data_IF_213481357175
#
_entry.id   IF_213481357175
#
_cell.length_a   1.000
_cell.length_b   1.000
_cell.length_c   1.000
_cell.angle_alpha   90.00
_cell.angle_beta   90.00
_cell.angle_gamma   90.00
#
_symmetry.space_group_name_H-M   'P 1'
#
loop_
_entity.id
_entity.type
_entity.pdbx_description
1 polymer ?
#
# COMPACT_ATOMS: atom_id res chain seq x y z
N UNK A 1 -43.35 -41.16 -33.57
CA UNK A 1 -42.01 -39.88 -33.74
C UNK A 1 -42.61 -38.43 -33.85
N UNK A 2 -41.95 -37.90 -32.50
CA UNK A 2 -41.64 -36.55 -32.75
C UNK A 2 -40.99 -36.40 -31.94
N UNK A 3 -39.77 -35.39 -31.83
CA UNK A 3 -38.18 -35.36 -31.05
C UNK A 3 -38.32 -33.68 -30.59
N UNK A 4 -38.23 -34.35 -29.44
CA UNK A 4 -37.34 -32.74 -28.67
C UNK A 4 -38.00 -31.45 -28.76
N UNK A 5 -37.93 -30.73 -27.85
CA UNK A 5 -37.87 -29.04 -27.65
C UNK A 5 -37.40 -28.94 -26.08
N UNK A 6 -36.02 -29.27 -25.84
CA UNK A 6 -35.13 -29.28 -24.66
C UNK A 6 -34.96 -27.30 -24.79
N UNK A 7 -35.62 -26.65 -24.62
CA UNK A 7 -35.03 -24.93 -24.75
C UNK A 7 -34.08 -24.65 -23.34
N UNK A 8 -32.56 -25.10 -23.58
CA UNK A 8 -31.76 -24.58 -22.60
C UNK A 8 -31.20 -23.12 -23.21
N UNK A 9 -31.91 -22.56 -22.92
CA UNK A 9 -31.46 -20.39 -23.47
C UNK A 9 -31.11 -19.57 -22.34
N UNK A 10 -31.58 -20.20 -21.16
CA UNK A 10 -31.60 -19.10 -19.92
C UNK A 10 -30.14 -19.23 -18.62
N UNK A 11 -29.47 -20.44 -19.15
CA UNK A 11 -28.47 -20.31 -18.06
C UNK A 11 -27.24 -19.99 -17.85
N UNK A 12 -26.67 -19.67 -19.35
CA UNK A 12 -25.63 -19.01 -19.71
C UNK A 12 -25.37 -17.17 -18.65
N UNK A 13 -26.37 -16.53 -18.75
CA UNK A 13 -26.44 -14.86 -18.62
C UNK A 13 -26.66 -14.80 -17.02
N UNK A 14 -27.02 -15.83 -16.36
CA UNK A 14 -26.85 -15.95 -14.37
C UNK A 14 -25.55 -16.19 -14.17
N UNK A 15 -24.12 -16.32 -14.90
CA UNK A 15 -22.44 -16.64 -14.83
C UNK A 15 -21.91 -15.33 -13.63
N UNK A 16 -22.47 -14.16 -13.79
CA UNK A 16 -22.49 -13.01 -13.68
C UNK A 16 -23.77 -12.79 -13.11
N UNK A 17 -24.10 -13.16 -12.05
CA UNK A 17 -25.23 -12.66 -11.30
C UNK A 17 -24.76 -10.98 -11.00
N UNK A 18 -26.00 -10.12 -11.23
CA UNK A 18 -25.73 -8.58 -11.14
C UNK A 18 -24.72 -7.97 -10.00
N UNK A 19 -24.84 -8.74 -9.25
CA UNK A 19 -23.72 -8.15 -8.07
C UNK A 19 -22.23 -8.27 -8.58
N UNK A 20 -21.70 -9.74 -8.79
CA UNK A 20 -20.46 -9.70 -9.28
C UNK A 20 -19.99 -9.28 -10.50
N UNK A 21 -20.77 -8.73 -11.35
CA UNK A 21 -19.91 -7.70 -12.67
C UNK A 21 -19.18 -6.48 -11.91
N UNK A 22 -20.15 -5.75 -11.07
CA UNK A 22 -19.32 -4.39 -10.73
C UNK A 22 -18.32 -4.69 -10.09
N UNK A 23 -17.96 -5.48 -8.76
CA UNK A 23 -16.67 -5.97 -8.49
C UNK A 23 -15.59 -5.87 -9.68
N UNK A 24 -15.59 -7.50 -10.96
CA UNK A 24 -15.22 -7.59 -12.28
C UNK A 24 -14.75 -6.69 -12.79
N UNK A 25 -15.79 -5.30 -12.58
CA UNK A 25 -15.44 -4.19 -13.62
C UNK A 25 -14.62 -3.08 -13.04
N UNK A 26 -14.77 -2.98 -11.41
CA UNK A 26 -13.77 -2.32 -10.62
C UNK A 26 -12.31 -2.88 -10.99
N UNK A 27 -12.32 -4.50 -10.71
CA UNK A 27 -10.65 -4.62 -10.81
C UNK A 27 -10.10 -4.46 -12.41
N UNK A 28 -11.15 -4.62 -13.64
CA UNK A 28 -10.19 -3.91 -14.44
C UNK A 28 -9.80 -2.30 -14.65
N UNK A 29 -10.26 -2.06 -13.62
CA UNK A 29 -9.61 -0.53 -13.93
C UNK A 29 -8.53 0.25 -12.77
N UNK A 30 -7.20 0.73 -13.89
CA UNK A 30 -6.53 1.18 -13.04
C UNK A 30 -7.02 2.36 -11.48
N UNK A 31 -8.08 2.65 -12.38
CA UNK A 31 -8.44 4.22 -10.92
C UNK A 31 -8.53 3.13 -9.74
N UNK A 32 -9.57 1.93 -9.46
CA UNK A 32 -9.95 1.20 -8.36
C UNK A 32 -8.57 0.72 -7.83
N UNK A 33 -7.93 -0.27 -8.52
CA UNK A 33 -6.06 -0.60 -8.24
C UNK A 33 -5.47 0.36 -7.48
N UNK A 34 -5.28 1.19 -8.03
CA UNK A 34 -4.62 2.57 -8.05
C UNK A 34 -5.09 3.11 -6.49
N UNK A 35 -6.44 3.24 -6.30
CA UNK A 35 -6.80 3.68 -5.11
C UNK A 35 -6.57 2.62 -3.64
N UNK A 36 -6.71 1.67 -4.19
CA UNK A 36 -6.17 0.55 -3.17
C UNK A 36 -4.90 0.08 -2.82
N UNK A 37 -4.04 0.12 -3.80
CA UNK A 37 -2.80 -0.23 -3.95
C UNK A 37 -1.27 0.97 -4.17
N UNK A 38 -1.87 1.97 -4.40
CA UNK A 38 -1.43 3.24 -5.40
C UNK A 38 -1.12 3.11 -6.32
N UNK A 39 -0.44 4.20 -7.37
CA UNK A 39 -0.21 4.39 -8.30
C UNK A 39 1.43 3.91 -8.28
N UNK A 40 1.82 3.07 -9.62
CA UNK A 40 3.01 2.85 -9.54
C UNK A 40 4.07 4.21 -9.37
N UNK A 41 3.86 5.31 -9.97
CA UNK A 41 4.54 6.11 -9.63
C UNK A 41 4.73 6.98 -7.96
N UNK A 42 4.05 6.38 -7.42
CA UNK A 42 4.37 7.32 -5.76
C UNK A 42 5.26 5.89 -5.06
N UNK A 43 5.69 5.24 -5.92
CA UNK A 43 6.49 4.22 -5.09
C UNK A 43 7.75 3.83 -6.42
N UNK A 44 8.61 4.71 -6.57
CA UNK A 44 10.10 4.46 -7.75
C UNK A 44 10.31 3.00 -7.25
N UNK A 45 10.69 2.71 -6.05
CA UNK A 45 11.60 1.62 -5.17
C UNK A 45 10.94 0.16 -6.03
N UNK A 46 9.70 0.09 -6.14
CA UNK A 46 9.08 -0.89 -6.70
C UNK A 46 8.06 -0.67 -7.79
N UNK A 47 7.99 0.05 -9.02
CA UNK A 47 7.25 0.99 -9.44
C UNK A 47 7.36 -0.06 -10.81
N UNK A 48 8.00 -0.99 -11.33
CA UNK A 48 7.99 -1.89 -12.69
C UNK A 48 7.29 -3.12 -11.52
N UNK A 49 7.29 -3.63 -10.34
CA UNK A 49 6.85 -4.88 -10.14
C UNK A 49 4.95 -4.33 -9.53
N UNK A 50 5.28 -3.34 -9.19
CA UNK A 50 3.66 -2.71 -9.20
C UNK A 50 2.93 -2.61 -10.27
N UNK A 51 3.67 -1.71 -11.30
CA UNK A 51 2.78 -2.18 -12.81
C UNK A 51 2.28 -3.05 -13.09
N UNK A 52 3.18 -4.30 -13.29
CA UNK A 52 2.67 -5.46 -13.29
C UNK A 52 2.07 -6.37 -13.16
N UNK A 53 2.20 -6.00 -11.38
CA UNK A 53 1.19 -6.78 -10.67
C UNK A 53 -0.05 -6.02 -10.82
N UNK A 54 -0.40 -5.07 -11.02
CA UNK A 54 -2.20 -4.38 -11.91
C UNK A 54 -2.30 -4.64 -13.02
N UNK A 55 -1.16 -5.08 -13.62
CA UNK A 55 -1.62 -5.52 -15.30
C UNK A 55 -2.00 -6.70 -15.05
N UNK A 56 -1.64 -7.77 -14.34
CA UNK A 56 -1.84 -9.15 -14.05
C UNK A 56 -3.08 -9.22 -13.41
N UNK A 57 -3.98 -8.27 -12.53
CA UNK A 57 -5.25 -8.28 -12.15
C UNK A 57 -5.81 -8.04 -13.21
N UNK A 58 -5.94 -6.75 -13.65
CA UNK A 58 -6.46 -6.57 -15.06
C UNK A 58 -6.68 -7.01 -16.05
N UNK A 59 -5.54 -8.61 -16.61
CA UNK A 59 -5.64 -8.90 -17.47
C UNK A 59 -6.43 -10.44 -17.55
N UNK A 60 -6.17 -10.64 -15.56
CA UNK A 60 -7.09 -11.65 -15.24
C UNK A 60 -8.70 -11.49 -14.98
N UNK A 61 -8.36 -10.18 -14.45
CA UNK A 61 -9.91 -10.12 -14.66
C UNK A 61 -10.69 -9.85 -16.05
N UNK A 62 -10.84 -9.53 -16.71
CA UNK A 62 -10.37 -9.51 -18.03
C UNK A 62 -10.84 -10.98 -19.03
N UNK A 63 -9.58 -11.90 -18.82
CA UNK A 63 -9.42 -12.94 -18.83
C UNK A 63 -11.37 -13.87 -18.04
N UNK A 64 -11.47 -13.94 -17.21
CA UNK A 64 -12.40 -14.39 -16.02
C UNK A 64 -13.42 -13.50 -17.05
N UNK A 65 -14.24 -12.69 -17.71
CA UNK A 65 -15.18 -11.83 -17.95
C UNK A 65 -15.19 -12.97 -19.02
N UNK A 66 -14.04 -12.82 -19.84
CA UNK A 66 -14.28 -13.82 -21.18
C UNK A 66 -14.78 -15.21 -20.83
N UNK A 67 -14.46 -15.88 -19.87
CA UNK A 67 -14.28 -17.12 -19.56
C UNK A 67 -16.11 -17.30 -19.27
N UNK A 68 -16.85 -15.68 -18.63
CA UNK A 68 -18.08 -16.11 -18.61
C UNK A 68 -18.82 -16.41 -19.84
N UNK A 69 -18.22 -15.67 -21.00
CA UNK A 69 -19.41 -16.16 -22.08
C UNK A 69 -18.86 -17.04 -22.78
N UNK A 70 -18.37 -18.33 -22.61
CA UNK A 70 -17.59 -19.49 -23.19
C UNK A 70 -19.03 -20.34 -22.93
N UNK A 71 -19.38 -20.82 -23.92
CA UNK A 71 -20.65 -21.21 -24.02
C UNK A 71 -20.33 -23.18 -24.93
N UNK A 72 -18.63 -23.26 -24.28
CA UNK A 72 -18.26 -24.62 -24.70
C UNK A 72 -18.54 -25.16 -23.30
N UNK A 73 -18.38 -24.71 -22.20
CA UNK A 73 -18.20 -24.97 -20.89
C UNK A 73 -19.59 -25.37 -20.18
N UNK A 74 -19.47 -26.36 -19.34
CA UNK A 74 -20.67 -26.26 -18.04
C UNK A 74 -20.89 -25.00 -17.21
N UNK A 75 -21.76 -24.36 -16.73
CA UNK A 75 -21.78 -23.28 -15.76
C UNK A 75 -20.78 -23.56 -14.47
N UNK A 76 -20.83 -25.17 -14.29
CA UNK A 76 -20.12 -25.23 -12.90
C UNK A 76 -18.48 -25.38 -13.64
N UNK A 77 -18.38 -26.13 -14.12
CA UNK A 77 -16.62 -25.84 -14.68
C UNK A 77 -16.17 -24.60 -15.08
N UNK A 78 -17.20 -23.58 -15.35
CA UNK A 78 -16.76 -22.06 -15.87
C UNK A 78 -16.42 -21.48 -14.07
N UNK A 79 -17.15 -21.95 -12.86
CA UNK A 79 -16.92 -21.61 -11.64
C UNK A 79 -15.76 -22.36 -11.22
N UNK A 80 -15.54 -23.37 -11.40
CA UNK A 80 -13.84 -24.40 -11.14
C UNK A 80 -13.10 -23.29 -11.57
N UNK A 81 -13.00 -23.31 -12.87
CA UNK A 81 -11.76 -22.48 -13.62
C UNK A 81 -11.58 -21.30 -13.13
N UNK A 82 -12.76 -20.45 -12.78
CA UNK A 82 -12.72 -19.25 -12.38
C UNK A 82 -11.80 -19.29 -10.37
N UNK A 83 -12.63 -20.21 -10.28
CA UNK A 83 -11.69 -20.58 -8.34
C UNK A 83 -10.12 -20.50 -8.70
N UNK A 84 -9.80 -21.87 -9.71
CA UNK A 84 -8.72 -21.81 -9.50
C UNK A 84 -7.41 -20.41 -10.21
N UNK A 85 -8.46 -19.65 -11.06
CA UNK A 85 -7.68 -18.62 -11.50
C UNK A 85 -7.55 -17.56 -9.98
N UNK A 86 -8.69 -17.37 -9.46
CA UNK A 86 -8.74 -16.38 -8.35
C UNK A 86 -7.93 -17.09 -7.11
N UNK A 87 -7.27 -18.26 -6.86
CA UNK A 87 -6.61 -18.57 -5.96
C UNK A 87 -5.28 -18.50 -6.48
N UNK A 88 -4.66 -18.89 -7.92
CA UNK A 88 -3.27 -18.37 -8.55
C UNK A 88 -3.07 -17.04 -8.64
N UNK A 89 -4.26 -15.67 -8.94
CA UNK A 89 -3.89 -14.87 -8.37
C UNK A 89 -3.86 -14.09 -7.23
N UNK A 90 -4.79 -14.75 -6.06
CA UNK A 90 -4.66 -14.31 -5.07
C UNK A 90 -3.12 -14.76 -4.20
N UNK A 91 -2.46 -16.00 -4.29
CA UNK A 91 -1.34 -16.47 -4.06
C UNK A 91 -0.03 -15.13 -5.05
N UNK A 92 -0.07 -14.72 -6.08
CA UNK A 92 0.48 -13.68 -6.31
C UNK A 92 0.46 -12.10 -5.66
N UNK A 93 -0.86 -12.17 -5.16
CA UNK A 93 -0.74 -10.56 -4.69
C UNK A 93 -0.40 -10.66 -3.36
N UNK A 94 -0.35 -11.89 -2.51
CA UNK A 94 -0.26 -11.93 -1.11
C UNK A 94 1.30 -12.20 -1.52
N UNK A 95 2.09 -12.65 -2.22
CA UNK A 95 3.76 -12.43 -2.50
C UNK A 95 3.94 -10.95 -2.43
N UNK A 96 3.45 -10.25 -3.51
CA UNK A 96 3.92 -8.94 -3.29
C UNK A 96 3.28 -7.96 -2.48
N UNK A 97 2.51 -8.05 -1.46
CA UNK A 97 2.32 -7.67 0.19
C UNK A 97 3.18 -8.04 0.68
N UNK A 98 3.91 -9.64 0.68
CA UNK A 98 5.12 -9.64 1.39
C UNK A 98 6.44 -8.79 1.27
N UNK A 99 6.65 -8.96 -0.28
CA UNK A 99 7.65 -8.22 -0.88
C UNK A 99 7.76 -6.95 -0.38
N UNK A 100 6.52 -6.19 -0.86
CA UNK A 100 6.13 -4.83 -0.99
C UNK A 100 6.15 -4.45 0.84
N UNK A 101 6.22 -5.16 1.84
CA UNK A 101 6.16 -4.97 2.85
C UNK A 101 7.47 -4.86 3.57
N UNK A 102 8.03 -5.95 3.01
CA UNK A 102 9.48 -5.93 3.63
C UNK A 102 10.31 -4.61 2.95
N UNK A 103 10.07 -4.47 1.37
CA UNK A 103 10.64 -3.40 1.22
C UNK A 103 10.52 -2.27 2.03
N UNK A 104 9.37 -1.87 2.34
CA UNK A 104 8.80 -0.72 2.80
C UNK A 104 9.48 -0.79 4.14
N UNK A 105 9.51 -1.80 5.39
CA UNK A 105 10.11 -1.54 6.56
C UNK A 105 11.95 -1.40 5.79
N UNK A 106 12.62 -1.69 4.67
CA UNK A 106 13.74 -1.84 4.08
C UNK A 106 14.16 -0.05 4.13
N UNK A 107 13.28 0.51 3.10
CA UNK A 107 13.46 2.04 2.76
C UNK A 107 12.72 2.53 4.41
N UNK A 108 12.23 2.19 5.49
CA UNK A 108 12.33 2.76 6.55
C UNK A 108 13.78 3.12 7.30
N UNK A 109 14.19 1.66 7.39
CA UNK A 109 15.80 1.60 7.96
C UNK A 109 16.25 2.39 7.31
N UNK A 110 16.56 2.64 5.92
CA UNK A 110 17.29 2.73 5.15
C UNK A 110 17.40 4.85 4.97
N UNK A 111 15.94 5.28 5.03
CA UNK A 111 15.77 6.69 5.10
C UNK A 111 16.36 6.63 6.73
N UNK A 112 16.36 6.06 8.39
CA UNK A 112 16.34 6.53 9.33
C UNK A 112 17.94 6.56 9.01
N UNK A 113 18.96 5.81 8.77
CA UNK A 113 20.18 5.64 8.61
C UNK A 113 20.35 6.89 7.86
N UNK A 114 19.90 7.51 6.83
CA UNK A 114 20.32 8.49 5.99
C UNK A 114 20.05 9.94 7.52
N UNK A 115 18.84 9.73 7.60
CA UNK A 115 18.92 11.25 8.61
C UNK A 115 19.90 11.21 9.77
N UNK A 116 19.74 9.86 10.30
CA UNK A 116 20.59 9.87 11.50
C UNK A 116 22.39 10.12 11.39
N UNK A 117 22.94 9.97 10.08
CA UNK A 117 24.23 10.89 9.28
C UNK A 117 23.74 11.99 9.28
N UNK A 118 22.77 12.63 9.25
CA UNK A 118 22.95 14.10 8.80
C UNK A 118 22.67 14.86 10.00
N UNK A 119 21.85 14.20 11.01
CA UNK A 119 21.14 15.14 11.66
C UNK A 119 21.16 14.30 13.52
N UNK A 120 22.37 12.89 13.20
CA UNK A 120 22.11 11.86 14.65
C UNK A 120 22.94 13.05 15.54
N UNK A 121 23.39 12.44 16.55
CA UNK A 121 23.70 13.24 18.00
C UNK A 121 25.55 12.91 18.45
N UNK A 122 26.37 12.37 17.09
CA UNK A 122 27.13 12.07 16.69
C UNK A 122 27.97 13.00 15.88
N UNK A 123 26.71 13.98 15.38
CA UNK A 123 27.42 14.85 14.23
C UNK A 123 27.73 15.94 15.07
N UNK A 124 28.06 15.98 16.09
CA UNK A 124 28.01 17.85 17.36
C UNK A 124 29.12 17.38 18.55
N UNK A 125 29.60 18.14 18.39
CA UNK A 125 30.15 18.45 19.65
C UNK A 125 29.02 18.40 20.81
N UNK A 126 29.11 17.56 22.24
CA UNK A 126 27.87 17.39 22.95
C UNK A 126 28.01 18.79 24.04
N UNK A 127 29.03 19.25 24.39
CA UNK A 127 29.03 20.46 24.83
C UNK A 127 28.36 21.67 24.37
N UNK A 128 28.61 21.75 23.46
CA UNK A 128 27.78 22.64 22.07
C UNK A 128 26.23 22.76 22.08
N UNK A 129 26.34 21.27 21.59
CA UNK A 129 24.63 20.47 21.48
C UNK A 129 24.01 20.98 22.66
N UNK A 130 24.64 20.53 24.31
CA UNK A 130 23.82 21.31 25.29
C UNK A 130 23.71 22.55 25.30
N UNK A 131 24.96 23.38 24.94
CA UNK A 131 24.67 24.79 24.88
C UNK A 131 23.57 25.45 23.83
N UNK A 132 23.25 24.42 22.91
CA UNK A 132 22.40 24.87 22.16
C UNK A 132 21.30 24.53 22.07
N UNK A 133 20.59 23.03 22.76
CA UNK A 133 19.21 22.90 24.01
C UNK A 133 19.10 24.22 24.66
N UNK A 134 19.66 24.30 25.55
CA UNK A 134 19.38 25.39 26.86
C UNK A 134 19.24 26.59 25.73
N UNK A 135 19.67 27.07 25.12
CA UNK A 135 19.73 28.59 24.26
C UNK A 135 18.22 28.27 23.77
N UNK A 136 17.76 27.19 22.94
CA UNK A 136 16.22 26.71 22.81
C UNK A 136 14.89 26.79 23.87
N UNK A 137 15.52 26.18 25.03
CA UNK A 137 14.62 25.69 26.04
C UNK A 137 14.30 27.30 26.64
N UNK A 138 15.68 28.05 26.29
CA UNK A 138 14.73 29.25 27.14
C UNK A 138 14.17 30.74 25.92
N UNK A 139 14.50 30.50 25.34
CA UNK A 139 14.06 31.08 23.88
C UNK A 139 12.59 30.94 23.50
N UNK A 140 12.36 29.37 23.46
CA UNK A 140 10.87 29.08 23.67
C UNK A 140 9.79 29.45 24.64
N UNK A 141 10.39 29.63 25.79
CA UNK A 141 9.28 30.52 26.82
C UNK A 141 8.68 32.37 26.03
N UNK A 142 9.05 32.86 25.38
CA UNK A 142 8.78 34.14 24.80
C UNK A 142 8.27 34.00 23.34
N UNK A 143 6.75 34.33 22.92
CA UNK A 143 7.03 34.58 21.23
C UNK A 143 7.83 34.62 20.05
N UNK A 144 8.59 36.01 20.87
CA UNK A 144 9.77 36.50 19.85
C UNK A 144 11.25 35.42 19.59
N UNK A 145 10.93 34.67 21.15
CA UNK A 145 12.50 33.27 21.12
C UNK A 145 11.91 32.60 20.10
N UNK A 146 10.18 32.10 19.77
CA UNK A 146 10.03 30.94 19.33
C UNK A 146 10.13 31.14 17.82
N UNK A 147 9.88 32.38 17.73
CA UNK A 147 9.79 33.16 16.16
C UNK A 147 11.49 32.59 15.95
N UNK A 148 12.52 33.02 16.65
CA UNK A 148 14.13 32.99 16.79
C UNK A 148 14.44 31.78 16.65
N UNK A 149 13.86 30.73 17.15
CA UNK A 149 14.04 29.29 17.18
C UNK A 149 13.96 28.70 15.65
N UNK A 150 12.55 28.76 15.38
CA UNK A 150 12.00 28.62 13.70
C UNK A 150 12.49 29.32 12.72
N UNK A 151 13.20 30.38 13.14
CA UNK A 151 14.54 30.82 11.98
C UNK A 151 15.44 29.66 11.55
N UNK A 152 16.29 30.07 12.97
CA UNK A 152 17.48 28.86 13.28
C UNK A 152 17.41 27.90 12.95
N UNK A 153 16.52 26.61 13.27
CA UNK A 153 16.29 25.48 12.60
C UNK A 153 16.01 25.17 11.13
N UNK A 154 15.74 26.50 10.22
CA UNK A 154 15.62 25.77 8.94
C UNK A 154 17.01 26.68 8.50
N UNK A 155 17.75 27.42 9.03
CA UNK A 155 18.54 27.68 8.27
C UNK A 155 20.12 27.22 9.18
N UNK A 156 20.23 26.65 9.99
CA UNK A 156 21.49 25.59 10.35
C UNK A 156 20.80 24.51 11.56
N UNK A 157 21.92 23.22 10.53
CA UNK A 157 21.93 22.07 11.31
C UNK A 157 22.40 21.40 12.38
N UNK A 158 22.89 22.61 12.81
CA UNK A 158 23.58 22.44 14.62
C UNK A 158 22.20 22.37 15.37
N UNK A 159 21.81 23.40 15.11
CA UNK A 159 20.23 23.51 15.93
C UNK A 159 19.11 22.48 15.05
N UNK A 160 19.12 22.46 13.78
CA UNK A 160 17.86 21.06 13.32
C UNK A 160 18.69 20.09 13.86
N UNK A 161 19.48 19.13 14.43
CA UNK A 161 20.21 18.29 14.91
C UNK A 161 19.74 18.37 16.53
N UNK A 162 20.11 19.48 17.50
CA UNK A 162 19.54 19.00 18.74
C UNK A 162 17.92 19.41 18.54
N UNK A 163 17.62 19.79 17.75
CA UNK A 163 15.81 19.79 17.87
C UNK A 163 15.45 17.85 17.29
N UNK A 164 16.17 17.39 16.19
CA UNK A 164 16.04 15.94 15.80
C UNK A 164 16.36 15.12 17.38
N UNK A 165 17.65 14.80 17.78
CA UNK A 165 17.80 14.22 18.71
C UNK A 165 16.94 14.61 20.43
N UNK A 166 16.74 15.67 21.00
CA UNK A 166 16.12 16.11 21.81
C UNK A 166 14.93 15.84 21.91
N UNK A 167 14.14 15.43 23.17
CA UNK A 167 13.24 15.11 23.33
C UNK A 167 12.45 16.42 23.88
N UNK A 168 11.51 16.69 23.33
CA UNK A 168 10.73 17.73 23.10
C UNK A 168 10.37 18.79 24.70
N UNK A 169 10.36 18.03 25.87
CA UNK A 169 10.27 18.38 27.39
C UNK A 169 11.67 19.24 27.72
N UNK A 170 12.73 19.02 27.17
CA UNK A 170 13.67 19.51 27.00
C UNK A 170 14.35 20.93 26.52
N UNK A 171 13.37 20.74 25.13
CA UNK A 171 13.49 22.15 24.40
C UNK A 171 11.93 22.97 24.70
N UNK A 172 11.62 22.81 25.77
CA UNK A 172 10.65 23.39 26.53
C UNK A 172 9.21 23.93 25.24
N UNK A 173 9.18 22.53 23.95
CA UNK A 173 8.07 22.85 23.08
C UNK A 173 6.93 21.82 23.44
N UNK A 174 5.69 21.89 22.88
CA UNK A 174 4.88 20.87 22.87
C UNK A 174 5.30 19.42 21.92
N UNK A 175 5.43 18.67 22.15
CA UNK A 175 4.92 17.57 21.20
C UNK A 175 4.62 17.63 20.25
N UNK A 176 3.50 17.81 19.51
CA UNK A 176 3.03 18.18 18.43
C UNK A 176 3.93 18.95 17.73
N UNK A 177 4.38 20.45 18.32
CA UNK A 177 5.42 21.23 17.49
C UNK A 177 6.56 20.81 17.24
N UNK A 178 6.72 20.48 18.23
CA UNK A 178 8.58 19.12 18.39
C UNK A 178 8.24 18.32 17.19
N UNK A 179 7.52 17.61 16.53
CA UNK A 179 6.90 16.79 15.75
C UNK A 179 7.01 17.06 14.19
N UNK A 180 6.08 18.58 14.26
CA UNK A 180 7.08 18.94 12.97
C UNK A 180 7.93 19.74 12.99
N UNK A 181 8.55 20.02 13.62
CA UNK A 181 9.92 21.00 13.76
C UNK A 181 10.63 19.60 13.27
N UNK A 182 11.02 18.58 13.93
CA UNK A 182 11.81 17.45 13.21
C UNK A 182 11.60 17.03 12.06
N UNK A 183 10.00 16.98 11.51
CA UNK A 183 9.54 16.59 10.09
C UNK A 183 10.03 17.57 9.18
N UNK A 184 10.39 18.75 9.62
CA UNK A 184 10.77 20.06 9.07
C UNK A 184 12.19 19.79 8.74
N UNK A 185 12.75 19.55 9.75
CA UNK A 185 14.49 19.75 9.62
C UNK A 185 14.54 18.56 8.64
N UNK A 186 13.84 16.98 9.21
CA UNK A 186 14.45 15.99 8.02
C UNK A 186 14.23 16.34 6.55
N UNK A 187 13.10 16.65 6.09
CA UNK A 187 12.76 17.16 4.40
C UNK A 187 13.61 18.41 4.41
N UNK A 188 14.17 19.25 5.50
CA UNK A 188 15.04 20.23 4.86
C UNK A 188 16.58 20.29 4.69
N UNK A 189 17.10 19.10 5.64
CA UNK A 189 18.55 18.60 5.89
C UNK A 189 18.68 16.88 5.18
N UNK A 190 18.13 16.41 5.39
CA UNK A 190 17.77 15.21 4.97
C UNK A 190 16.84 14.96 3.87
N UNK A 191 16.99 15.41 2.94
CA UNK A 191 15.82 14.98 1.61
C UNK A 191 15.65 13.66 0.90
N UNK A 192 17.16 13.09 1.21
CA UNK A 192 17.06 11.60 0.51
C UNK A 192 16.48 10.78 1.62
N UNK A 193 16.81 10.65 2.70
CA UNK A 193 16.46 10.11 4.09
C UNK A 193 14.64 10.50 4.00
N UNK A 194 14.59 11.66 4.24
CA UNK A 194 12.65 12.03 3.82
C UNK A 194 11.95 11.41 3.12
N UNK A 195 12.64 11.17 1.77
CA UNK A 195 12.09 10.83 0.29
C UNK A 195 11.52 9.27 0.86
N UNK A 196 12.95 8.51 1.19
CA UNK A 196 12.66 6.88 1.68
C UNK A 196 11.86 6.94 2.78
N UNK A 197 11.58 7.55 3.71
CA UNK A 197 11.23 7.60 4.98
C UNK A 197 9.18 7.69 4.61
N UNK A 198 8.82 8.45 3.51
CA UNK A 198 7.99 8.75 2.77
C UNK A 198 7.35 7.59 2.20
N UNK A 199 8.24 7.24 0.97
CA UNK A 199 8.10 6.27 0.34
C UNK A 199 7.55 5.27 0.88
N UNK A 200 8.33 4.44 2.32
CA UNK A 200 8.54 3.06 2.89
C UNK A 200 7.02 3.30 3.79
N UNK A 201 6.68 4.70 4.29
CA UNK A 201 5.54 4.33 4.90
C UNK A 201 4.51 4.76 3.78
N UNK A 202 4.58 5.02 3.01
CA UNK A 202 3.06 5.16 2.24
C UNK A 202 2.75 3.96 1.52
N UNK A 203 4.18 3.41 1.34
CA UNK A 203 4.13 1.33 0.56
C UNK A 203 3.63 0.89 1.47
N UNK A 204 3.61 0.77 2.88
CA UNK A 204 3.91 0.08 4.23
C UNK A 204 2.12 0.28 4.62
N UNK A 205 1.83 1.49 4.25
CA UNK A 205 -0.52 2.07 3.83
C UNK A 205 -0.95 1.03 3.47
N UNK A 206 0.15 0.97 2.32
CA UNK A 206 -1.04 0.15 0.49
C UNK A 206 -1.38 -1.00 0.92
N UNK A 207 -0.17 -2.07 1.42
CA UNK A 207 -0.33 -2.83 1.11
C UNK A 207 -0.86 -3.69 2.26
N UNK A 208 -1.81 -2.85 3.23
CA UNK A 208 -2.65 -3.72 4.04
C UNK A 208 -4.19 -3.83 3.42
N UNK A 209 -3.76 -3.03 2.24
CA UNK A 209 -5.46 -2.88 1.31
C UNK A 209 -5.18 -4.36 0.03
N UNK A 210 -4.24 -4.98 0.20
CA UNK A 210 -4.08 -5.93 -0.92
C UNK A 210 -5.31 -7.22 -0.61
N UNK A 211 -4.95 -7.69 0.86
CA UNK A 211 -6.35 -8.94 1.21
C UNK A 211 -7.86 -8.42 0.45
N UNK A 212 -8.16 -7.06 0.57
CA UNK A 212 -9.09 -6.31 0.12
C UNK A 212 -8.86 -7.06 -1.16
N UNK A 213 -8.24 -6.29 -1.96
CA UNK A 213 -8.28 -6.77 -3.72
C UNK A 213 -8.20 -8.43 -3.67
N UNK A 214 -7.49 -9.32 -2.72
CA UNK A 214 -8.22 -10.93 -3.26
C UNK A 214 -9.18 -11.24 -2.54
N UNK A 215 -10.03 -10.83 -1.69
CA UNK A 215 -11.27 -11.01 -1.26
C UNK A 215 -12.08 -10.16 -2.21
N UNK A 216 -12.02 -9.17 -2.93
CA UNK A 216 -12.76 -9.08 -4.24
C UNK A 216 -12.47 -9.64 -5.62
N UNK A 217 -11.14 -10.16 -5.50
CA UNK A 217 -10.75 -11.48 -6.75
C UNK A 217 -11.66 -12.84 -6.76
N UNK A 218 -11.59 -13.05 -5.11
CA UNK A 218 -12.47 -14.47 -4.93
C UNK A 218 -13.67 -13.90 -5.14
N UNK A 219 -14.53 -12.84 -4.99
CA UNK A 219 -15.90 -12.56 -4.60
C UNK A 219 -16.14 -12.71 -6.51
N UNK A 220 -15.76 -11.93 -7.21
CA UNK A 220 -15.79 -11.58 -8.63
C UNK A 220 -15.84 -12.53 -9.71
N UNK A 221 -14.91 -13.44 -9.12
CA UNK A 221 -14.32 -14.56 -10.63
C UNK A 221 -15.39 -15.81 -10.48
N UNK A 222 -16.21 -16.21 -8.93
CA UNK A 222 -16.90 -17.45 -9.31
C UNK A 222 -17.64 -17.57 -8.20
N UNK A 223 -18.88 -18.47 -8.05
CA UNK A 223 -19.63 -18.53 -6.60
C UNK A 223 -18.84 -19.92 -6.18
N UNK A 224 -18.60 -19.73 -4.90
CA UNK A 224 -18.25 -20.84 -3.98
C UNK A 224 -19.26 -21.82 -4.05
N UNK A 225 -21.08 -21.80 -3.57
CA UNK A 225 -21.58 -22.79 -3.22
C UNK A 225 -21.68 -23.65 -4.84
N UNK A 226 -21.81 -23.04 -6.22
CA UNK A 226 -21.63 -23.47 -7.42
C UNK A 226 -20.56 -24.31 -7.33
N UNK A 227 -19.20 -24.12 -7.13
CA UNK A 227 -17.74 -24.92 -6.84
C UNK A 227 -18.09 -26.07 -5.40
N UNK A 228 -18.87 -25.75 -4.69
CA UNK A 228 -18.27 -26.94 -3.72
C UNK A 228 -19.96 -28.13 -4.29
N UNK A 229 -20.99 -27.50 -4.71
CA UNK A 229 -21.43 -28.46 -5.60
C UNK A 229 -20.85 -29.46 -6.52
N UNK A 230 -20.55 -28.86 -7.34
CA UNK A 230 -20.25 -29.32 -8.74
C UNK A 230 -18.85 -30.49 -8.16
N UNK A 231 -17.97 -29.80 -7.17
CA UNK A 231 -16.96 -30.84 -6.46
C UNK A 231 -17.62 -31.98 -5.42
N UNK A 232 -18.44 -31.94 -4.75
CA UNK A 232 -19.49 -33.01 -4.58
C UNK A 232 -19.88 -33.90 -5.21
N UNK A 233 -20.21 -33.67 -6.05
CA UNK A 233 -20.81 -34.07 -7.36
C UNK A 233 -19.63 -35.03 -8.17
N UNK A 234 -18.67 -35.22 -7.93
CA UNK A 234 -17.65 -35.87 -9.03
C UNK A 234 -17.67 -37.45 -8.04
N UNK A 235 -18.32 -38.37 -8.51
CA UNK A 235 -17.86 -39.67 -7.86
C UNK A 235 -16.95 -39.65 -8.53
N UNK A 236 -15.45 -40.09 -7.54
CA UNK A 236 -14.24 -40.93 -8.11
C UNK A 236 -14.42 -42.24 -9.06
N UNK A 237 -14.16 -42.13 -9.63
CA UNK A 237 -14.11 -43.94 -10.78
C UNK A 237 -12.98 -43.88 -11.06
#
# INVERSE_FOLDING_TARGET
>A
MNMANFGRKDGNAQFLNVANSEKLQRLQTYTHLHALMGKPDDHPSVKGQKAALQDRIVEAAKKNQRLAGDQTQTRAMLHIIGQGQATQLSAEIRRHAEIFAKKADDLMNEGKAIVDSVLGADNYDREVAGEIAQFISRRTQTPEGMAEVGALYKSRSDVASVIYTRPHFLLGVSEELHRTMVATAVSKFAPEGSALLNEGRSLGEKTKNFEKVVADTHASFYDADVVAKAEASRVEV
#
